data_IF_773331340051
#
_entry.id   IF_773331340051
#
_cell.length_a   1.000
_cell.length_b   1.000
_cell.length_c   1.000
_cell.angle_alpha   90.00
_cell.angle_beta   90.00
_cell.angle_gamma   90.00
#
_symmetry.space_group_name_H-M   'P 1'
#
loop_
_entity.id
_entity.type
_entity.pdbx_description
1 polymer ?
#
# COMPACT_ATOMS: atom_id res chain seq x y z
N UNK A 1 5.95 11.88 -1.25
CA UNK A 1 4.50 11.74 -1.44
C UNK A 1 4.01 13.01 -0.72
N UNK A 2 2.58 14.25 -1.18
CA UNK A 2 2.08 14.65 -0.45
C UNK A 2 1.11 14.01 0.91
N UNK A 3 1.47 14.63 2.05
CA UNK A 3 0.68 14.27 3.36
C UNK A 3 -0.25 14.74 3.69
N UNK A 4 -1.36 14.58 3.71
CA UNK A 4 -2.97 15.02 4.32
C UNK A 4 -3.20 14.40 5.73
N UNK A 5 -3.76 15.34 6.47
CA UNK A 5 -4.73 14.77 7.67
C UNK A 5 -5.98 13.72 7.34
N UNK A 6 -5.54 13.08 7.94
CA UNK A 6 -7.19 11.79 7.27
C UNK A 6 -8.38 12.36 8.63
N UNK A 7 -9.63 13.03 8.24
CA UNK A 7 -10.50 14.03 8.80
C UNK A 7 -9.79 14.38 10.09
N UNK A 8 -10.31 14.16 11.49
CA UNK A 8 -10.26 15.00 12.04
C UNK A 8 -9.60 14.16 13.04
N UNK A 9 -8.91 12.93 12.82
CA UNK A 9 -7.95 12.00 13.51
C UNK A 9 -6.57 12.51 14.08
N UNK A 10 -5.93 13.31 13.37
CA UNK A 10 -4.51 13.83 13.95
C UNK A 10 -3.36 12.86 13.15
N UNK A 11 -3.97 12.28 12.46
CA UNK A 11 -2.85 11.52 11.54
C UNK A 11 -2.79 12.03 10.29
N UNK A 12 -1.46 12.12 9.71
CA UNK A 12 -1.03 12.60 9.00
C UNK A 12 -0.74 11.16 7.60
N UNK A 13 -1.26 10.88 6.72
CA UNK A 13 -1.28 10.17 5.62
C UNK A 13 -0.93 10.19 3.88
N UNK A 14 -0.47 9.43 3.45
CA UNK A 14 -0.10 9.88 1.89
C UNK A 14 -0.93 10.15 1.03
N UNK A 15 -1.35 10.83 0.19
CA UNK A 15 -2.64 11.16 -0.71
C UNK A 15 -2.54 9.74 -1.25
N UNK A 16 -2.01 9.43 -1.52
CA UNK A 16 -2.13 7.90 -2.41
C UNK A 16 -1.88 6.73 -1.66
N UNK A 17 -2.38 5.80 -1.50
CA UNK A 17 -2.12 4.01 -0.94
C UNK A 17 -1.59 3.06 -1.12
N UNK A 18 -1.24 2.41 -1.32
CA UNK A 18 -1.89 0.93 -1.37
C UNK A 18 -2.34 -0.25 -1.35
N UNK A 19 -3.49 -0.03 -2.93
CA UNK A 19 -4.05 -1.16 -2.30
C UNK A 19 -3.32 -2.65 -2.28
N UNK A 20 -4.04 -3.57 -1.03
CA UNK A 20 -3.54 -4.62 -1.46
C UNK A 20 -4.23 -6.01 -1.50
N UNK A 21 -5.91 -5.21 -1.85
CA UNK A 21 -6.82 -6.54 -2.10
C UNK A 21 -6.18 -7.90 -3.11
N UNK A 22 -4.97 -7.58 -3.81
CA UNK A 22 -4.87 -9.04 -4.62
C UNK A 22 -3.51 -8.91 -4.13
N UNK A 23 -2.99 -8.68 -2.93
CA UNK A 23 -2.01 -10.06 -2.24
C UNK A 23 -3.29 -11.13 -1.34
N UNK A 24 -4.09 -11.33 -1.43
CA UNK A 24 -4.83 -12.21 -0.86
C UNK A 24 -5.18 -13.84 -1.68
N UNK A 25 -4.18 -13.61 -3.37
CA UNK A 25 -4.66 -14.69 -3.96
C UNK A 25 -5.93 -14.92 -4.34
N UNK A 26 -6.66 -13.74 -4.29
CA UNK A 26 -8.58 -14.50 -4.36
C UNK A 26 -9.00 -15.04 -5.97
N UNK A 27 -7.73 -13.97 -6.59
CA UNK A 27 -8.67 -13.81 -7.91
C UNK A 27 -7.47 -14.71 -8.91
N UNK A 28 -6.50 -14.73 -8.67
CA UNK A 28 -5.33 -15.30 -9.44
C UNK A 28 -4.20 -15.99 -8.36
N UNK A 29 -3.70 -16.99 -8.54
CA UNK A 29 -2.13 -17.04 -7.85
C UNK A 29 -1.35 -15.54 -7.38
N UNK A 30 -0.49 -15.91 -6.48
CA UNK A 30 0.64 -14.78 -6.35
C UNK A 30 1.71 -15.63 -5.68
N UNK A 31 2.87 -14.87 -6.49
CA UNK A 31 4.23 -15.15 -5.74
C UNK A 31 4.23 -14.37 -4.54
N UNK A 32 4.36 -15.05 -3.36
CA UNK A 32 4.51 -14.31 -1.75
C UNK A 32 5.63 -13.35 -2.29
N UNK A 33 6.89 -13.76 -3.01
CA UNK A 33 8.18 -12.95 -2.85
C UNK A 33 7.57 -11.56 -3.69
N UNK A 34 7.06 -11.50 -4.66
CA UNK A 34 6.70 -10.55 -5.35
C UNK A 34 5.50 -9.43 -4.92
N UNK A 35 4.74 -10.24 -4.55
CA UNK A 35 3.91 -9.29 -3.40
C UNK A 35 4.53 -8.53 -2.02
N UNK A 36 5.92 -9.09 -1.64
CA UNK A 36 6.66 -8.51 -0.55
C UNK A 36 7.37 -7.65 -1.39
N UNK A 37 7.95 -7.97 -2.43
CA UNK A 37 8.34 -6.80 -3.21
C UNK A 37 8.05 -5.52 -3.59
N UNK A 38 6.50 -5.54 -4.06
CA UNK A 38 5.51 -5.30 -4.65
C UNK A 38 5.08 -3.97 -3.60
N UNK A 39 5.17 -4.65 -1.57
CA UNK A 39 5.15 -3.55 -0.97
C UNK A 39 6.07 -2.83 -0.21
N UNK A 40 7.30 -3.35 -0.41
CA UNK A 40 8.42 -2.37 -0.27
C UNK A 40 8.72 -1.54 -1.16
N UNK A 41 8.65 -1.86 -2.44
CA UNK A 41 8.51 -0.70 -3.57
C UNK A 41 7.53 0.76 -3.47
N UNK A 42 6.55 0.13 -3.14
CA UNK A 42 5.57 1.29 -2.37
C UNK A 42 5.77 2.16 -1.64
N UNK A 43 6.41 1.07 -0.17
CA UNK A 43 7.17 1.87 0.76
C UNK A 43 8.54 3.21 0.48
N UNK A 44 8.86 2.50 -0.31
CA UNK A 44 10.59 3.37 -0.68
C UNK A 44 10.19 3.80 -1.32
N UNK A 45 9.33 4.20 -2.64
CA UNK A 45 9.04 4.89 -3.40
C UNK A 45 8.29 6.34 -3.24
N UNK A 46 7.75 6.20 -1.70
CA UNK A 46 6.60 6.48 -0.85
C UNK A 46 6.94 8.64 -0.89
#
# INVERSE_FOLDING_TARGET
MEYRELGKTGMKISSLSFGASSLGGVFHHILESEGIESVFTAIENG
#
